data_IF_624053550495
#
_entry.id   IF_624053550495
#
_cell.length_a   1.000
_cell.length_b   1.000
_cell.length_c   1.000
_cell.angle_alpha   90.00
_cell.angle_beta   90.00
_cell.angle_gamma   90.00
#
_symmetry.space_group_name_H-M   'P 1'
#
loop_
_entity.id
_entity.type
_entity.pdbx_description
1 polymer ?
#
# COMPACT_ATOMS: atom_id res chain seq x y z
N UNK A 1 -44.79 39.00 53.69
CA UNK A 1 -46.34 39.08 54.28
C UNK A 1 -47.70 38.85 53.52
N UNK A 2 -48.66 38.23 53.69
CA UNK A 2 -50.08 38.05 53.30
C UNK A 2 -50.24 39.10 52.09
N UNK A 3 -51.62 38.97 50.98
CA UNK A 3 -52.61 38.12 50.85
C UNK A 3 -53.59 38.60 49.88
N UNK A 4 -54.11 38.14 48.91
CA UNK A 4 -55.42 37.61 48.17
C UNK A 4 -56.26 39.10 47.88
N UNK A 5 -57.45 39.18 46.79
CA UNK A 5 -58.04 38.70 45.92
C UNK A 5 -59.00 39.18 45.09
N UNK A 6 -59.23 38.41 43.96
CA UNK A 6 -60.40 38.46 43.43
C UNK A 6 -61.68 39.49 42.90
N UNK A 7 -62.13 39.26 41.62
CA UNK A 7 -63.54 39.54 40.81
C UNK A 7 -63.96 39.64 40.27
N UNK A 8 -65.26 39.40 39.07
CA UNK A 8 -65.86 39.29 38.16
C UNK A 8 -67.09 39.81 37.79
N UNK A 9 -67.96 40.05 36.08
CA UNK A 9 -69.51 39.85 36.02
C UNK A 9 -69.75 40.31 34.75
N UNK A 10 -70.75 39.46 33.97
CA UNK A 10 -71.50 39.97 32.83
C UNK A 10 -72.01 41.28 32.10
N UNK A 11 -72.81 41.61 30.99
CA UNK A 11 -73.29 40.48 29.99
C UNK A 11 -74.43 41.05 29.02
N UNK A 12 -74.29 40.38 27.48
CA UNK A 12 -75.97 40.90 26.90
C UNK A 12 -75.64 40.52 25.22
N UNK A 13 -77.02 39.88 25.09
CA UNK A 13 -77.22 40.09 23.20
C UNK A 13 -78.88 39.57 22.16
N UNK A 14 -78.90 40.24 21.30
CA UNK A 14 -80.14 40.03 20.84
C UNK A 14 -80.42 39.22 18.83
N UNK A 15 -81.67 39.22 18.42
CA UNK A 15 -81.34 38.19 17.12
C UNK A 15 -83.06 38.30 16.31
N UNK A 16 -82.76 38.40 14.96
CA UNK A 16 -83.52 37.89 14.34
C UNK A 16 -83.53 38.22 12.44
N UNK A 17 -83.84 37.49 11.47
CA UNK A 17 -84.55 36.58 11.45
C UNK A 17 -85.87 36.30 10.22
N UNK A 18 -85.66 36.07 9.16
CA UNK A 18 -86.28 35.66 8.01
C UNK A 18 -86.02 34.46 7.16
N UNK A 19 -86.88 33.69 6.14
CA UNK A 19 -87.02 32.28 5.64
C UNK A 19 -87.55 32.40 4.60
N UNK A 20 -86.60 31.14 3.40
CA UNK A 20 -87.65 30.30 2.70
C UNK A 20 -86.92 29.79 1.62
N UNK A 21 -86.45 28.13 1.82
CA UNK A 21 -86.96 27.12 0.67
C UNK A 21 -87.02 27.31 -1.13
N UNK A 22 -86.48 26.24 -1.86
CA UNK A 22 -85.93 25.07 -1.98
C UNK A 22 -85.50 24.56 -3.16
N UNK A 23 -84.89 23.20 -3.51
CA UNK A 23 -84.70 22.02 -4.67
C UNK A 23 -84.43 22.77 -6.06
N UNK A 24 -83.90 21.31 -6.92
CA UNK A 24 -82.82 20.02 -6.46
C UNK A 24 -82.75 19.48 -8.10
N UNK A 25 -81.66 18.67 -7.73
CA UNK A 25 -81.56 17.78 -9.14
C UNK A 25 -81.61 18.18 -10.58
N UNK A 26 -80.97 17.57 -11.28
CA UNK A 26 -80.05 16.40 -11.75
C UNK A 26 -80.20 15.61 -13.27
N UNK A 27 -78.81 15.19 -13.95
CA UNK A 27 -78.36 14.24 -15.00
C UNK A 27 -78.79 15.11 -15.95
N UNK A 28 -78.09 14.96 -17.08
CA UNK A 28 -78.41 15.03 -18.77
C UNK A 28 -77.80 14.83 -19.96
N UNK A 29 -77.64 14.10 -20.83
CA UNK A 29 -76.63 14.13 -21.57
C UNK A 29 -76.92 14.54 -22.99
N UNK A 30 -77.43 15.42 -23.45
CA UNK A 30 -78.06 15.81 -24.95
C UNK A 30 -78.23 17.13 -24.79
N UNK A 31 -77.53 18.32 -26.16
CA UNK A 31 -77.51 19.35 -26.35
C UNK A 31 -78.46 20.57 -26.67
N UNK A 32 -78.54 21.36 -25.87
CA UNK A 32 -78.96 22.28 -27.10
C UNK A 32 -80.12 23.03 -26.16
N UNK A 33 -80.17 23.88 -25.27
CA UNK A 33 -81.05 25.16 -25.13
C UNK A 33 -82.32 25.34 -25.60
N UNK A 34 -83.11 25.54 -24.70
CA UNK A 34 -84.28 26.42 -24.38
C UNK A 34 -84.88 27.04 -22.94
N UNK A 35 -84.62 28.67 -23.18
CA UNK A 35 -84.64 29.50 -21.25
C UNK A 35 -85.55 28.83 -20.59
N UNK A 36 -86.02 28.38 -20.02
CA UNK A 36 -86.81 28.98 -18.43
C UNK A 36 -86.54 29.51 -17.01
N UNK A 37 -86.75 30.79 -17.38
CA UNK A 37 -86.66 31.85 -16.01
C UNK A 37 -85.30 32.32 -15.83
N UNK A 38 -84.91 33.70 -15.76
CA UNK A 38 -83.81 34.30 -15.41
C UNK A 38 -83.24 34.03 -13.73
N UNK A 39 -82.63 32.91 -13.43
CA UNK A 39 -82.82 32.41 -11.99
C UNK A 39 -81.10 32.84 -11.79
N UNK A 40 -80.07 33.69 -12.82
CA UNK A 40 -79.06 34.48 -12.68
C UNK A 40 -79.66 35.83 -12.04
N UNK A 41 -79.87 36.23 -12.20
CA UNK A 41 -80.49 37.42 -11.63
C UNK A 41 -81.24 37.07 -10.10
N UNK A 42 -81.49 35.73 -10.10
CA UNK A 42 -82.14 35.69 -8.56
C UNK A 42 -80.87 35.43 -7.52
N UNK A 43 -80.09 34.31 -8.15
CA UNK A 43 -78.73 34.25 -7.47
C UNK A 43 -77.78 35.05 -7.66
N UNK A 44 -77.17 36.04 -8.21
CA UNK A 44 -76.88 37.39 -7.97
C UNK A 44 -77.33 37.88 -7.26
N UNK A 45 -79.18 38.39 -6.86
CA UNK A 45 -79.52 39.25 -5.80
C UNK A 45 -79.14 38.27 -4.63
N UNK A 46 -79.21 37.12 -4.15
CA UNK A 46 -79.01 36.29 -2.96
C UNK A 46 -77.39 36.02 -2.79
N UNK A 47 -76.70 36.21 -3.82
CA UNK A 47 -74.52 36.11 -3.89
C UNK A 47 -74.55 37.66 -2.92
N UNK A 48 -74.82 38.96 -3.41
CA UNK A 48 -74.56 39.94 -3.13
C UNK A 48 -75.07 40.18 -1.56
N UNK A 49 -76.49 39.39 -1.22
CA UNK A 49 -77.27 39.98 -0.16
C UNK A 49 -76.51 39.35 1.29
N UNK A 50 -75.89 37.40 1.12
CA UNK A 50 -75.30 37.03 1.85
C UNK A 50 -73.82 37.66 1.87
N UNK A 51 -72.78 37.88 0.46
CA UNK A 51 -71.67 38.54 0.64
C UNK A 51 -71.61 40.02 1.70
N UNK A 52 -72.57 40.80 1.35
CA UNK A 52 -72.65 42.19 2.26
C UNK A 52 -72.55 41.58 3.66
N UNK A 53 -73.97 40.96 3.91
CA UNK A 53 -74.29 40.04 5.59
C UNK A 53 -72.44 40.03 6.22
N UNK A 54 -72.19 39.21 5.41
CA UNK A 54 -71.20 38.41 5.92
C UNK A 54 -69.74 39.13 5.87
N UNK A 55 -69.32 40.66 5.22
CA UNK A 55 -68.59 41.56 5.09
C UNK A 55 -68.65 42.34 6.44
N UNK A 56 -70.09 43.16 6.17
CA UNK A 56 -70.45 43.63 7.61
C UNK A 56 -70.09 43.44 9.01
N UNK A 57 -70.75 42.21 9.36
CA UNK A 57 -70.35 40.79 10.53
C UNK A 57 -69.05 40.55 10.45
N UNK A 58 -67.87 40.95 9.66
CA UNK A 58 -66.96 40.74 9.83
C UNK A 58 -66.15 41.90 10.19
N UNK A 59 -66.44 42.61 9.62
CA UNK A 59 -65.76 43.96 9.90
C UNK A 59 -66.36 44.66 11.04
N UNK A 60 -67.43 44.41 11.76
CA UNK A 60 -67.82 45.10 13.08
C UNK A 60 -67.09 43.97 14.40
N UNK A 61 -66.62 42.62 13.91
CA UNK A 61 -65.83 41.47 14.66
C UNK A 61 -64.41 42.39 14.82
N UNK A 62 -63.83 42.63 13.55
CA UNK A 62 -62.60 43.33 13.56
C UNK A 62 -62.45 44.60 14.00
N UNK A 63 -63.30 45.45 14.01
CA UNK A 63 -63.43 47.03 14.68
C UNK A 63 -63.75 46.88 16.19
N UNK A 64 -64.24 45.68 16.43
CA UNK A 64 -64.45 45.55 18.41
C UNK A 64 -63.28 44.84 19.09
N UNK A 65 -62.73 44.02 18.28
CA UNK A 65 -61.53 42.96 18.57
C UNK A 65 -60.08 44.21 18.26
N UNK A 66 -60.16 45.18 17.74
CA UNK A 66 -59.35 46.21 17.33
C UNK A 66 -59.45 47.76 18.39
N UNK A 67 -60.01 48.04 18.45
CA UNK A 67 -60.92 49.22 19.59
C UNK A 67 -60.22 48.89 21.14
N UNK A 68 -60.87 47.69 21.39
CA UNK A 68 -60.56 47.18 22.83
C UNK A 68 -59.10 46.94 23.33
N UNK A 69 -58.00 46.99 22.12
CA UNK A 69 -56.70 46.44 22.52
C UNK A 69 -56.42 47.80 22.39
N UNK A 70 -56.86 48.45 21.45
CA UNK A 70 -56.06 49.60 21.14
C UNK A 70 -56.25 50.88 22.23
N UNK A 71 -56.97 50.37 22.64
CA UNK A 71 -57.10 51.43 24.52
C UNK A 71 -56.54 50.86 25.55
N UNK A 72 -56.32 50.06 25.85
CA UNK A 72 -55.63 49.35 26.90
C UNK A 72 -53.66 49.63 26.35
N UNK A 73 -53.76 50.27 25.35
CA UNK A 73 -52.23 50.28 24.74
C UNK A 73 -51.72 51.88 24.89
N UNK A 74 -52.69 52.78 25.34
CA UNK A 74 -52.80 53.69 25.41
C UNK A 74 -53.16 54.59 26.81
N UNK A 75 -52.61 54.20 27.89
CA UNK A 75 -52.72 54.46 29.40
C UNK A 75 -51.05 55.13 29.53
N UNK A 76 -50.70 56.32 29.59
CA UNK A 76 -49.44 56.94 29.08
C UNK A 76 -48.00 56.59 29.83
N UNK A 77 -48.61 56.22 31.29
CA UNK A 77 -47.72 55.49 32.31
C UNK A 77 -47.03 54.36 31.80
N UNK A 78 -47.40 53.18 31.20
CA UNK A 78 -47.04 51.78 30.89
C UNK A 78 -46.68 51.49 29.87
N UNK A 79 -46.94 52.12 28.53
CA UNK A 79 -46.22 51.32 27.57
C UNK A 79 -44.85 51.72 27.32
N UNK A 80 -44.45 53.01 27.84
CA UNK A 80 -43.09 53.75 27.60
C UNK A 80 -42.26 52.48 28.47
N UNK A 81 -42.57 52.13 29.53
CA UNK A 81 -42.00 51.07 30.22
C UNK A 81 -42.02 49.70 29.16
N UNK A 82 -42.90 49.15 29.40
CA UNK A 82 -43.37 47.89 28.91
C UNK A 82 -42.22 47.85 27.55
N UNK A 83 -42.36 48.73 26.08
CA UNK A 83 -41.42 48.57 25.15
C UNK A 83 -40.25 48.96 25.66
N UNK A 84 -39.46 49.73 26.34
CA UNK A 84 -38.25 50.30 26.39
C UNK A 84 -37.91 48.42 27.06
N UNK A 85 -38.55 48.19 28.24
CA UNK A 85 -38.30 46.76 28.39
C UNK A 85 -38.14 45.72 28.43
N UNK A 86 -38.97 45.01 26.76
CA UNK A 86 -39.04 44.02 26.06
C UNK A 86 -37.64 44.36 25.05
N UNK A 87 -38.03 45.41 24.42
CA UNK A 87 -37.25 45.42 23.17
C UNK A 87 -35.73 45.95 23.59
N UNK A 88 -35.05 46.48 24.57
CA UNK A 88 -33.89 47.04 24.86
C UNK A 88 -33.32 45.84 25.35
N UNK A 89 -34.06 45.08 26.07
CA UNK A 89 -33.63 43.82 26.89
C UNK A 89 -33.22 42.45 25.23
N UNK A 90 -34.23 42.33 24.24
CA UNK A 90 -34.49 41.42 23.58
C UNK A 90 -33.71 41.82 22.62
N UNK A 91 -33.89 42.54 21.91
CA UNK A 91 -32.37 43.35 20.69
C UNK A 91 -32.72 44.71 20.98
N UNK A 92 -31.27 44.59 22.03
CA UNK A 92 -30.74 45.79 22.44
C UNK A 92 -29.40 46.00 21.38
N UNK A 93 -29.03 47.42 20.71
CA UNK A 93 -27.86 47.41 19.57
C UNK A 93 -27.06 47.17 19.69
N UNK A 94 -26.71 46.57 21.07
CA UNK A 94 -24.99 45.53 21.43
C UNK A 94 -25.46 44.46 20.81
N UNK A 95 -26.56 43.53 20.50
CA UNK A 95 -27.20 41.83 20.35
C UNK A 95 -26.73 42.67 18.81
N UNK A 96 -27.65 43.35 18.23
CA UNK A 96 -27.47 44.02 16.75
C UNK A 96 -25.68 43.76 16.29
N UNK A 97 -25.88 45.13 16.53
CA UNK A 97 -24.44 45.17 16.42
C UNK A 97 -23.29 43.94 16.83
N UNK A 98 -23.47 43.15 18.11
CA UNK A 98 -22.68 41.71 18.01
C UNK A 98 -23.47 40.48 17.03
N UNK A 99 -24.12 40.51 16.39
CA UNK A 99 -24.40 39.87 15.55
C UNK A 99 -24.26 40.50 14.05
N UNK A 100 -24.14 41.61 13.99
CA UNK A 100 -23.46 42.32 12.45
C UNK A 100 -22.14 42.03 12.68
N UNK A 101 -21.29 42.47 13.50
CA UNK A 101 -20.07 42.19 13.87
C UNK A 101 -19.83 41.34 13.50
N UNK A 102 -20.36 40.11 14.61
CA UNK A 102 -19.68 38.32 14.31
C UNK A 102 -19.95 37.91 13.13
N UNK A 103 -21.00 37.70 12.40
CA UNK A 103 -21.17 37.56 11.13
C UNK A 103 -20.75 38.25 10.01
N UNK A 104 -20.22 39.74 9.90
CA UNK A 104 -19.26 40.42 9.46
C UNK A 104 -17.66 39.55 10.15
N UNK A 105 -17.36 39.28 10.91
CA UNK A 105 -15.86 38.60 11.49
C UNK A 105 -16.59 37.53 10.79
N UNK A 106 -17.35 36.15 10.92
CA UNK A 106 -17.22 35.81 10.27
C UNK A 106 -17.45 35.40 8.57
N UNK A 107 -17.67 36.18 8.26
CA UNK A 107 -17.72 36.39 6.97
C UNK A 107 -16.51 36.93 6.26
N UNK A 108 -15.89 37.58 6.94
CA UNK A 108 -14.33 38.76 7.12
C UNK A 108 -12.94 37.38 7.33
N UNK A 109 -13.71 36.47 8.35
CA UNK A 109 -12.70 35.42 8.80
C UNK A 109 -12.71 33.92 7.94
N UNK A 110 -13.91 33.99 7.69
CA UNK A 110 -14.35 32.87 6.23
C UNK A 110 -13.54 33.22 5.07
N UNK A 111 -13.74 34.67 4.41
CA UNK A 111 -13.31 35.12 3.47
C UNK A 111 -11.62 35.23 3.26
N UNK A 112 -11.36 35.71 5.05
CA UNK A 112 -9.77 35.99 4.97
C UNK A 112 -9.12 34.89 5.10
N UNK A 113 -9.62 33.82 5.89
CA UNK A 113 -9.03 32.31 6.10
C UNK A 113 -9.23 31.79 4.72
N UNK A 114 -10.11 31.64 3.99
CA UNK A 114 -10.10 31.37 2.29
C UNK A 114 -9.49 32.16 1.37
N UNK A 115 -9.13 33.01 0.89
CA UNK A 115 -8.40 33.93 0.09
C UNK A 115 -6.87 33.82 1.27
N UNK A 116 -6.86 33.84 2.67
CA UNK A 116 -5.35 33.73 2.74
C UNK A 116 -5.00 32.33 2.72
N UNK A 117 -6.07 31.67 2.92
CA UNK A 117 -5.22 30.07 2.29
C UNK A 117 -4.91 30.12 0.79
N UNK A 118 -5.98 30.27 0.11
CA UNK A 118 -6.00 30.73 -1.70
C UNK A 118 -5.00 31.46 -2.15
N UNK A 119 -4.22 32.50 -1.19
CA UNK A 119 -3.07 33.32 -1.46
C UNK A 119 -1.98 33.44 -0.82
N UNK A 120 -1.82 32.64 0.20
CA UNK A 120 -0.67 31.88 0.79
C UNK A 120 -0.35 30.74 0.05
N UNK A 121 -1.33 29.66 0.11
CA UNK A 121 -0.91 28.82 -1.37
C UNK A 121 -0.31 28.92 -2.20
N UNK A 122 -1.13 30.26 -3.31
CA UNK A 122 -0.79 30.63 -4.48
C UNK A 122 0.40 31.92 -4.32
N UNK A 123 0.87 32.39 -3.34
CA UNK A 123 1.72 33.38 -3.57
C UNK A 123 2.92 32.57 -2.42
N UNK A 124 2.53 31.65 -1.56
CA UNK A 124 3.89 30.66 -0.93
C UNK A 124 4.48 30.05 -2.12
N UNK A 125 3.52 29.26 -3.05
CA UNK A 125 3.75 28.25 -3.62
C UNK A 125 4.82 28.29 -4.42
N UNK A 126 4.39 29.86 -4.91
CA UNK A 126 5.14 30.51 -6.16
C UNK A 126 6.48 31.02 -5.77
N UNK A 127 6.85 31.84 -4.43
CA UNK A 127 7.69 31.71 -3.83
C UNK A 127 8.69 31.02 -3.84
N UNK A 128 8.37 29.85 -3.16
CA UNK A 128 8.66 28.57 -2.18
C UNK A 128 9.29 27.54 -3.69
N UNK A 129 8.55 27.17 -4.41
CA UNK A 129 8.71 27.25 -5.71
C UNK A 129 9.95 27.68 -6.80
N UNK A 130 9.45 28.88 -7.17
CA UNK A 130 10.81 29.44 -7.57
C UNK A 130 11.76 29.25 -7.03
N UNK A 131 11.76 29.35 -5.61
CA UNK A 131 13.78 29.20 -4.51
C UNK A 131 14.29 27.88 -4.74
N UNK A 132 12.88 26.87 -4.80
CA UNK A 132 13.41 25.54 -5.14
C UNK A 132 14.01 25.25 -5.98
N UNK A 133 13.17 25.39 -7.09
CA UNK A 133 13.63 25.54 -8.77
C UNK A 133 15.18 26.41 -8.97
N UNK A 134 15.15 27.36 -7.91
CA UNK A 134 16.81 27.86 -8.53
C UNK A 134 17.77 27.53 -7.47
N UNK A 135 17.86 26.78 -6.24
CA UNK A 135 18.65 26.39 -5.40
C UNK A 135 18.69 24.46 -5.70
N UNK A 136 17.99 24.08 -5.70
CA UNK A 136 17.82 22.54 -6.19
C UNK A 136 18.03 22.15 -7.42
N UNK A 137 19.15 21.02 -7.79
CA UNK A 137 19.16 20.58 -8.74
C UNK A 137 19.16 18.93 -8.52
N UNK A 138 19.28 18.21 -9.31
CA UNK A 138 18.78 16.81 -9.02
C UNK A 138 18.85 16.02 -10.59
N UNK A 139 19.64 14.70 -10.05
CA UNK A 139 19.62 13.95 -11.61
C UNK A 139 19.95 12.19 -10.82
N UNK A 140 19.61 11.39 -11.54
CA UNK A 140 19.83 9.65 -11.40
C UNK A 140 21.16 9.76 -11.35
N UNK A 141 21.77 9.00 -10.45
CA UNK A 141 22.95 8.80 -10.24
C UNK A 141 23.36 7.56 -10.27
N UNK A 142 22.10 6.54 -9.94
CA UNK A 142 22.25 5.39 -10.37
C UNK A 142 21.53 4.72 -10.99
N UNK A 143 20.82 4.40 -11.88
CA UNK A 143 19.85 3.30 -12.54
C UNK A 143 19.88 2.09 -13.04
N UNK A 144 19.61 1.10 -13.12
CA UNK A 144 19.74 -0.43 -13.36
C UNK A 144 19.00 -0.71 -14.61
N UNK A 145 20.24 -1.11 -15.81
CA UNK A 145 19.72 -0.91 -17.38
C UNK A 145 18.46 -2.41 -17.07
N UNK A 146 19.21 -3.48 -16.47
CA UNK A 146 18.55 -4.78 -16.58
C UNK A 146 18.16 -5.19 -14.70
N UNK A 147 16.71 -5.06 -14.85
CA UNK A 147 16.44 -5.64 -13.26
C UNK A 147 16.48 -7.17 -13.58
N UNK A 148 16.71 -8.19 -12.31
CA UNK A 148 16.26 -9.67 -12.63
C UNK A 148 15.78 -10.25 -11.77
N UNK A 149 14.39 -10.16 -11.85
CA UNK A 149 13.56 -10.45 -10.66
C UNK A 149 13.66 -11.28 -9.44
N UNK A 150 14.81 -12.19 -10.03
CA UNK A 150 15.07 -13.32 -8.59
C UNK A 150 15.84 -12.36 -7.47
N UNK A 151 16.07 -11.23 -7.64
CA UNK A 151 16.58 -10.71 -6.63
C UNK A 151 16.59 -9.22 -6.16
N UNK A 152 15.17 -8.82 -7.17
CA UNK A 152 14.28 -7.68 -7.07
C UNK A 152 14.05 -7.15 -5.40
N UNK A 153 13.66 -8.03 -4.93
CA UNK A 153 13.09 -7.54 -3.37
C UNK A 153 14.29 -7.40 -2.13
N UNK A 154 15.75 -7.80 -2.81
CA UNK A 154 16.96 -7.97 -1.85
C UNK A 154 17.99 -6.91 -2.77
N UNK A 155 18.02 -6.18 -3.58
CA UNK A 155 19.03 -5.39 -4.44
C UNK A 155 20.01 -4.36 -3.05
N UNK A 156 18.92 -3.45 -1.89
CA UNK A 156 19.69 -3.02 -0.76
C UNK A 156 20.77 -3.64 -0.22
N UNK A 157 20.44 -5.28 0.33
CA UNK A 157 20.75 -6.00 0.80
C UNK A 157 22.07 -6.31 -0.12
N UNK A 158 22.10 -6.96 -1.84
CA UNK A 158 23.07 -7.16 -2.42
C UNK A 158 24.24 -5.94 -2.71
N UNK A 159 23.62 -4.73 -2.68
CA UNK A 159 24.58 -3.76 -2.87
C UNK A 159 24.83 -2.92 -1.59
N UNK A 160 24.85 -3.68 -0.67
CA UNK A 160 24.83 -2.89 0.90
C UNK A 160 26.66 -2.64 0.76
N UNK A 161 26.82 -1.32 0.78
CA UNK A 161 28.25 -0.61 0.59
C UNK A 161 29.27 -0.86 -0.71
N UNK A 162 28.03 -0.93 -1.64
CA UNK A 162 28.85 -1.05 -3.00
C UNK A 162 29.39 0.30 -3.32
N UNK A 163 30.38 0.39 -4.29
CA UNK A 163 31.06 2.07 -4.44
C UNK A 163 31.29 1.93 -6.06
N UNK A 164 31.31 2.73 -6.92
CA UNK A 164 31.80 2.87 -8.16
C UNK A 164 33.06 2.80 -8.24
N UNK A 165 33.93 3.06 -9.19
CA UNK A 165 35.09 3.17 -9.71
C UNK A 165 36.49 4.19 -8.95
N UNK A 166 35.33 5.35 -8.64
CA UNK A 166 35.81 6.28 -7.84
C UNK A 166 35.66 6.10 -6.01
N UNK A 167 35.43 5.19 -6.04
CA UNK A 167 35.08 4.75 -4.03
C UNK A 167 33.97 5.89 -3.85
N UNK A 168 33.07 6.27 -4.71
CA UNK A 168 31.24 6.32 -4.97
C UNK A 168 30.77 5.69 -4.17
N UNK A 169 29.54 5.86 -3.54
CA UNK A 169 28.40 5.23 -3.00
C UNK A 169 27.64 4.91 -4.25
N UNK A 170 27.63 3.50 -4.23
CA UNK A 170 26.12 3.48 -5.63
C UNK A 170 25.04 2.33 -5.41
N UNK A 171 23.96 2.99 -4.66
CA UNK A 171 22.82 1.93 -4.79
C UNK A 171 22.27 1.91 -5.56
N UNK A 172 21.66 0.45 -5.48
CA UNK A 172 20.98 -0.46 -6.77
C UNK A 172 19.53 -0.70 -6.16
N UNK A 173 18.23 -0.70 -7.23
CA UNK A 173 18.50 -0.46 -8.33
C UNK A 173 17.99 1.09 -8.81
N UNK A 174 17.88 2.06 -8.05
CA UNK A 174 17.82 3.67 -8.33
C UNK A 174 18.12 4.27 -7.31
N UNK A 175 19.13 5.51 -7.56
CA UNK A 175 19.38 6.23 -6.52
C UNK A 175 19.38 7.73 -7.28
N UNK A 176 18.81 8.95 -6.60
CA UNK A 176 18.84 10.36 -7.05
C UNK A 176 19.86 11.28 -6.20
N UNK A 177 20.61 11.52 -7.04
CA UNK A 177 21.64 12.44 -6.25
C UNK A 177 20.98 14.17 -6.14
N UNK A 178 20.88 14.74 -5.14
CA UNK A 178 20.04 16.12 -4.94
C UNK A 178 21.60 17.23 -4.29
N UNK A 179 21.37 17.85 -5.20
CA UNK A 179 22.70 19.43 -4.91
C UNK A 179 21.73 20.48 -4.58
N UNK A 180 22.10 21.03 -3.19
CA UNK A 180 21.63 22.50 -2.78
C UNK A 180 22.59 23.28 -3.22
N UNK A 181 22.66 23.85 -4.24
CA UNK A 181 23.72 25.20 -4.79
C UNK A 181 22.76 26.36 -4.31
N UNK A 182 23.62 27.38 -3.69
CA UNK A 182 23.76 28.38 -3.36
C UNK A 182 23.93 29.44 -4.58
N UNK A 183 23.36 30.48 -5.08
CA UNK A 183 23.94 31.45 -5.60
C UNK A 183 24.69 32.07 -5.03
N UNK A 184 26.06 32.61 -6.20
CA UNK A 184 26.90 32.89 -5.92
C UNK A 184 26.90 34.26 -5.26
N UNK A 185 28.09 34.48 -4.13
CA UNK A 185 27.93 35.06 -2.94
C UNK A 185 27.81 36.42 -3.34
N UNK A 186 27.75 37.32 -4.34
CA UNK A 186 27.20 38.39 -4.92
C UNK A 186 26.39 38.86 -4.12
N UNK A 187 24.80 37.88 -4.71
CA UNK A 187 23.64 38.00 -4.52
C UNK A 187 23.09 37.62 -3.20
N UNK A 188 23.00 38.39 -1.88
CA UNK A 188 23.00 37.73 -0.52
C UNK A 188 21.77 37.86 -0.26
N UNK A 189 20.87 38.04 -1.50
CA UNK A 189 19.08 38.16 -1.35
C UNK A 189 17.85 37.38 -0.71
N UNK A 190 18.78 35.97 -0.95
CA UNK A 190 18.25 34.80 -1.04
C UNK A 190 18.71 33.83 -0.05
N UNK A 191 17.95 33.71 1.04
CA UNK A 191 18.58 32.68 2.00
C UNK A 191 18.84 31.41 1.68
N UNK A 192 20.24 30.58 1.61
CA UNK A 192 20.25 29.41 1.29
C UNK A 192 20.37 28.40 2.40
N UNK A 193 19.55 27.67 2.83
CA UNK A 193 19.34 27.10 4.19
C UNK A 193 18.98 25.22 3.86
N UNK A 194 19.60 24.75 4.77
CA UNK A 194 19.11 23.46 4.58
C UNK A 194 17.75 23.35 3.92
N UNK A 195 17.58 21.99 3.02
CA UNK A 195 16.29 21.71 2.31
C UNK A 195 15.62 19.95 3.02
N UNK A 196 14.82 19.69 3.23
CA UNK A 196 14.37 18.85 3.45
C UNK A 196 13.66 18.02 2.31
N UNK A 197 13.94 16.92 1.82
CA UNK A 197 13.80 16.24 0.35
C UNK A 197 13.01 15.16 0.54
N UNK A 198 12.20 14.52 -0.30
CA UNK A 198 11.46 13.38 -0.41
C UNK A 198 11.74 12.75 -1.77
N UNK A 199 12.58 11.85 -1.70
CA UNK A 199 12.65 11.50 -3.49
C UNK A 199 11.40 9.77 -3.36
N UNK A 200 10.65 9.90 -4.40
CA UNK A 200 9.62 9.03 -4.55
C UNK A 200 10.25 8.24 -5.66
N UNK A 201 10.18 6.72 -5.62
CA UNK A 201 10.28 5.82 -7.37
C UNK A 201 9.29 4.47 -7.45
N UNK A 202 9.18 4.34 -8.55
CA UNK A 202 8.49 3.26 -8.67
C UNK A 202 8.28 2.65 -10.15
N UNK A 203 8.19 1.69 -10.48
CA UNK A 203 7.79 0.92 -12.15
C UNK A 203 6.54 0.47 -11.76
N UNK A 204 5.68 1.64 -12.58
CA UNK A 204 4.17 0.96 -13.19
C UNK A 204 3.96 -0.17 -13.01
N UNK A 205 2.45 -0.57 -12.31
CA UNK A 205 2.00 -2.18 -12.19
C UNK A 205 3.03 -2.87 -11.83
N UNK A 206 4.19 -2.65 -11.27
CA UNK A 206 5.31 -3.91 -10.80
C UNK A 206 6.31 -3.89 -8.93
N UNK A 207 6.17 -2.56 -9.09
CA UNK A 207 6.36 -2.02 -7.38
C UNK A 207 5.38 -1.34 -7.01
N UNK A 208 5.38 -1.42 -5.67
CA UNK A 208 4.95 -0.14 -4.65
C UNK A 208 5.70 0.98 -5.19
N UNK A 209 5.30 2.54 -4.38
CA UNK A 209 6.04 3.37 -4.33
C UNK A 209 7.22 3.61 -3.16
N UNK A 210 8.16 3.19 -3.46
CA UNK A 210 9.75 3.36 -2.88
C UNK A 210 9.58 4.65 -2.42
N UNK A 211 10.04 5.29 -1.07
CA UNK A 211 10.01 6.96 -0.76
C UNK A 211 11.17 6.56 0.02
N UNK A 212 12.02 7.54 0.34
CA UNK A 212 13.66 7.91 1.06
C UNK A 212 13.00 9.78 1.37
N UNK A 213 13.38 9.82 2.34
CA UNK A 213 13.52 11.40 2.72
C UNK A 213 14.38 11.76 3.60
N UNK A 214 15.38 12.49 3.97
CA UNK A 214 16.44 13.13 4.24
C UNK A 214 16.50 14.79 3.94
N UNK A 215 17.63 15.17 4.29
CA UNK A 215 18.20 16.54 3.79
C UNK A 215 19.24 16.92 3.39
N UNK A 216 19.14 18.00 2.75
CA UNK A 216 20.73 18.53 2.19
C UNK A 216 20.56 19.86 2.27
N UNK A 217 21.95 19.67 3.04
CA UNK A 217 22.84 21.16 3.61
C UNK A 217 23.16 22.18 2.28
N UNK A 218 22.95 23.45 2.47
CA UNK A 218 23.83 24.81 1.52
C UNK A 218 25.07 24.05 0.91
N UNK A 219 25.20 24.32 -0.21
CA UNK A 219 26.27 23.98 -0.82
C UNK A 219 27.03 22.64 -0.76
N UNK A 220 25.94 21.65 -0.80
CA UNK A 220 25.91 20.21 -0.59
C UNK A 220 25.51 19.33 -1.70
N UNK A 221 25.64 17.76 -1.44
CA UNK A 221 24.93 17.15 -2.35
C UNK A 221 24.55 15.75 -1.77
N UNK A 222 23.78 15.21 -1.55
CA UNK A 222 23.49 13.61 -0.91
C UNK A 222 22.57 12.79 -1.65
N UNK A 223 22.74 11.58 -1.43
CA UNK A 223 22.33 10.59 -2.46
C UNK A 223 20.66 10.15 -1.89
N UNK A 224 19.42 10.32 -2.49
CA UNK A 224 18.61 9.34 -1.94
C UNK A 224 18.03 7.97 -2.80
N UNK A 225 17.97 6.59 -1.94
CA UNK A 225 17.84 5.74 -2.66
C UNK A 225 16.60 4.85 -2.02
N UNK A 226 15.31 5.37 -2.91
CA UNK A 226 13.97 4.47 -2.65
C UNK A 226 14.16 2.95 -2.72
N UNK A 227 13.97 2.24 -1.97
CA UNK A 227 13.87 1.30 -2.34
C UNK A 227 12.42 0.95 -2.87
N UNK A 228 12.67 -0.38 -3.89
CA UNK A 228 11.55 -0.59 -4.54
C UNK A 228 10.80 -1.68 -4.19
N UNK A 229 9.97 -2.65 -3.93
CA UNK A 229 9.63 -3.51 -3.27
C UNK A 229 8.18 -3.92 -4.34
N UNK A 230 8.48 -4.98 -4.86
CA UNK A 230 8.43 -5.62 -6.63
C UNK A 230 7.31 -6.47 -6.18
N UNK A 231 6.04 -6.89 -6.75
CA UNK A 231 5.21 -7.74 -6.77
C UNK A 231 5.34 -9.17 -6.94
N UNK A 232 5.67 -9.70 -6.07
CA UNK A 232 5.80 -10.74 -6.67
C UNK A 232 4.72 -12.06 -7.35
N UNK A 233 3.97 -11.60 -6.99
CA UNK A 233 2.62 -12.81 -7.34
C UNK A 233 2.85 -12.27 -9.30
N UNK A 234 2.96 -11.10 -9.35
CA UNK A 234 3.27 -10.85 -10.98
C UNK A 234 4.91 -11.30 -11.47
N UNK A 235 5.86 -10.62 -10.79
CA UNK A 235 7.33 -11.45 -11.18
C UNK A 235 6.91 -12.67 -11.72
N UNK A 236 6.40 -13.50 -11.15
CA UNK A 236 6.73 -15.32 -10.97
C UNK A 236 5.93 -15.30 -12.68
N UNK A 237 5.08 -14.64 -12.92
CA UNK A 237 4.35 -14.54 -14.32
C UNK A 237 5.20 -14.42 -15.57
N UNK A 238 5.95 -13.53 -15.12
CA UNK A 238 6.74 -13.44 -16.43
C UNK A 238 7.73 -14.32 -17.06
N UNK A 239 7.69 -14.39 -18.02
CA UNK A 239 8.69 -15.99 -18.78
C UNK A 239 9.48 -14.86 -19.88
N UNK A 240 9.41 -14.03 -20.28
CA UNK A 240 10.69 -13.36 -21.12
C UNK A 240 10.80 -11.71 -20.78
N UNK A 241 11.97 -11.00 -21.21
CA UNK A 241 12.31 -9.93 -20.80
C UNK A 241 11.70 -9.09 -21.43
N UNK A 242 10.96 -8.15 -20.24
CA UNK A 242 9.96 -6.94 -20.44
C UNK A 242 10.37 -5.64 -20.27
N UNK A 243 10.55 -4.81 -21.67
CA UNK A 243 10.77 -3.04 -21.25
C UNK A 243 9.42 -2.92 -20.34
N UNK A 244 10.60 -2.05 -19.14
CA UNK A 244 9.62 -1.32 -18.53
C UNK A 244 10.19 0.20 -18.10
N UNK A 245 9.82 1.73 -17.84
CA UNK A 245 10.47 2.60 -16.88
C UNK A 245 10.52 2.75 -14.92
N UNK A 246 11.23 3.10 -14.86
CA UNK A 246 11.20 3.67 -13.37
C UNK A 246 10.94 4.91 -13.72
N UNK A 247 9.61 5.45 -12.82
CA UNK A 247 9.52 6.66 -12.34
C UNK A 247 9.83 6.68 -11.22
N UNK A 248 10.48 8.60 -11.27
CA UNK A 248 11.11 9.20 -10.09
C UNK A 248 10.74 10.57 -10.22
N UNK A 249 9.97 10.81 -8.98
CA UNK A 249 10.13 12.49 -8.40
C UNK A 249 10.83 12.69 -7.18
N UNK A 250 11.67 13.98 -7.30
CA UNK A 250 12.01 14.37 -5.75
C UNK A 250 10.96 15.86 -5.53
N UNK A 251 10.63 15.86 -4.16
CA UNK A 251 10.24 17.08 -3.53
C UNK A 251 11.00 18.13 -2.50
N UNK A 252 10.85 18.87 -3.14
CA UNK A 252 11.25 19.73 -1.39
C UNK A 252 10.14 19.73 -0.27
N UNK A 253 10.22 19.44 0.95
CA UNK A 253 9.44 19.66 1.65
C UNK A 253 9.55 20.69 2.16
N UNK A 254 8.49 21.67 2.23
CA UNK A 254 8.41 23.04 2.52
C UNK A 254 7.11 23.36 3.40
N UNK A 255 6.99 23.70 4.89
CA UNK A 255 5.63 23.93 5.32
C UNK A 255 4.77 22.87 5.04
N UNK A 256 4.92 21.44 4.95
CA UNK A 256 3.57 20.33 4.80
C UNK A 256 3.18 20.46 3.04
N UNK A 257 3.98 20.93 2.63
CA UNK A 257 3.31 20.77 1.14
C UNK A 257 4.63 20.26 0.30
N UNK A 258 4.80 19.43 -0.16
CA UNK A 258 5.51 18.75 -1.35
C UNK A 258 5.44 19.58 -2.45
N UNK A 259 6.89 20.26 -2.88
CA UNK A 259 7.21 21.40 -3.93
C UNK A 259 7.85 20.29 -4.94
N UNK A 260 7.21 19.85 -5.95
CA UNK A 260 7.97 18.71 -7.15
C UNK A 260 9.14 19.80 -7.69
N UNK A 261 10.12 18.91 -7.99
CA UNK A 261 11.16 20.11 -8.36
C UNK A 261 12.15 19.17 -9.55
N UNK A 262 12.27 17.95 -9.75
CA UNK A 262 12.75 16.98 -10.49
C UNK A 262 11.67 15.90 -10.66
N UNK A 263 11.42 15.20 -11.60
CA UNK A 263 11.09 14.26 -12.48
C UNK A 263 11.54 13.77 -13.50
N UNK A 264 12.00 12.45 -13.46
CA UNK A 264 12.37 11.29 -14.57
C UNK A 264 11.77 10.04 -14.93
N UNK A 265 12.07 9.75 -15.70
CA UNK A 265 11.51 8.14 -16.43
C UNK A 265 12.83 8.02 -16.89
N UNK A 266 13.49 6.75 -15.99
CA UNK A 266 14.74 6.18 -16.45
C UNK A 266 14.13 4.72 -17.25
N UNK A 267 14.42 4.27 -18.48
CA UNK A 267 13.87 3.06 -19.22
C UNK A 267 15.07 1.61 -18.15
N UNK A 268 13.98 0.95 -17.98
CA UNK A 268 15.06 -0.39 -17.65
C UNK A 268 14.30 -1.70 -18.11
N UNK A 269 15.18 -2.98 -18.57
CA UNK A 269 14.41 -4.22 -18.46
C UNK A 269 14.45 -4.72 -17.54
N UNK A 270 13.10 -5.30 -17.33
CA UNK A 270 12.98 -6.63 -15.99
C UNK A 270 12.90 -8.33 -16.92
N UNK A 271 13.86 -9.18 -16.30
CA UNK A 271 13.75 -10.26 -16.67
C UNK A 271 13.20 -11.31 -15.81
N UNK A 272 12.73 -12.26 -15.87
CA UNK A 272 12.11 -13.84 -15.29
C UNK A 272 12.60 -14.12 -13.70
N UNK A 273 11.98 -14.04 -13.33
CA UNK A 273 11.82 -14.83 -11.66
C UNK A 273 13.65 -15.85 -11.73
N UNK A 274 13.76 -16.50 -12.89
CA UNK A 274 14.86 -17.55 -13.12
C UNK A 274 15.96 -17.32 -13.64
N UNK A 275 15.83 -15.90 -14.11
CA UNK A 275 17.43 -15.52 -14.86
C UNK A 275 18.52 -15.50 -13.84
N UNK A 276 19.85 -15.73 -13.59
CA UNK A 276 20.75 -15.93 -12.87
C UNK A 276 21.19 -14.92 -13.48
N UNK A 277 21.15 -13.50 -13.31
CA UNK A 277 21.81 -12.03 -14.39
C UNK A 277 23.44 -11.48 -14.13
N UNK A 278 23.77 -10.68 -14.79
CA UNK A 278 24.82 -10.04 -14.73
C UNK A 278 25.40 -9.07 -13.44
N UNK A 279 24.39 -8.88 -12.54
CA UNK A 279 24.16 -8.14 -11.36
C UNK A 279 25.41 -8.77 -10.22
N UNK A 280 25.91 -9.87 -10.32
CA UNK A 280 26.68 -10.46 -9.28
C UNK A 280 28.17 -9.71 -9.08
N UNK A 281 28.75 -9.17 -10.17
CA UNK A 281 29.58 -8.72 -10.32
C UNK A 281 29.75 -7.79 -9.33
N UNK A 282 30.51 -7.50 -8.92
CA UNK A 282 31.21 -6.79 -7.49
C UNK A 282 30.66 -6.93 -6.26
N UNK A 283 29.54 -7.57 -6.24
CA UNK A 283 28.35 -8.10 -4.84
C UNK A 283 29.43 -8.82 -3.77
N UNK A 284 29.69 -9.10 -2.76
CA UNK A 284 29.75 -9.30 -1.99
C UNK A 284 29.21 -10.97 -1.70
N UNK A 285 30.04 -12.09 -1.53
CA UNK A 285 29.20 -13.32 -1.10
C UNK A 285 28.60 -13.74 -2.25
N UNK A 286 28.96 -13.63 -3.74
CA UNK A 286 28.44 -13.62 -4.59
C UNK A 286 27.75 -15.32 -4.93
N UNK A 287 28.23 -16.21 -4.73
CA UNK A 287 27.22 -18.13 -4.45
C UNK A 287 26.54 -18.01 -3.46
N UNK A 288 26.12 -16.79 -2.49
CA UNK A 288 25.53 -17.19 -1.37
C UNK A 288 23.70 -16.49 -2.08
N UNK A 289 23.99 -15.98 -3.03
CA UNK A 289 22.90 -15.46 -3.88
C UNK A 289 21.68 -16.46 -4.35
N UNK A 290 22.85 -17.70 -5.10
CA UNK A 290 22.22 -18.94 -4.95
C UNK A 290 20.99 -19.44 -4.07
N UNK A 291 20.88 -18.80 -2.49
CA UNK A 291 20.03 -19.29 -1.64
C UNK A 291 18.33 -18.50 -2.09
N UNK A 292 18.33 -17.73 -2.70
CA UNK A 292 16.96 -17.42 -3.26
C UNK A 292 16.28 -18.20 -3.93
N UNK A 293 16.68 -19.61 -5.09
CA UNK A 293 16.24 -20.51 -5.25
C UNK A 293 16.32 -21.76 -4.42
N UNK A 294 16.39 -21.32 -3.15
CA UNK A 294 16.36 -22.96 -2.41
C UNK A 294 14.80 -22.34 -1.64
N UNK A 295 14.04 -22.87 -1.76
CA UNK A 295 12.22 -22.61 -1.48
C UNK A 295 11.85 -23.55 -0.66
N UNK A 296 12.10 -23.25 0.40
CA UNK A 296 11.99 -24.71 1.86
C UNK A 296 10.19 -24.46 2.04
N UNK A 297 9.49 -22.94 1.50
CA UNK A 297 8.01 -22.97 1.96
C UNK A 297 7.02 -23.11 0.83
N UNK A 298 7.43 -23.89 -0.91
CA UNK A 298 7.15 -24.03 -2.06
C UNK A 298 6.10 -25.01 -1.11
N UNK A 299 4.33 -24.67 -2.15
CA UNK A 299 3.43 -25.45 -2.12
C UNK A 299 3.89 -26.95 -1.69
N UNK A 300 4.88 -27.95 -2.88
CA UNK A 300 4.68 -29.20 -2.69
C UNK A 300 5.46 -29.50 -1.68
N UNK A 301 6.27 -28.62 -0.61
CA UNK A 301 6.45 -29.40 0.51
C UNK A 301 6.12 -30.22 1.60
N UNK A 302 4.43 -29.90 1.59
CA UNK A 302 3.58 -30.68 2.90
C UNK A 302 3.51 -31.68 2.42
N UNK A 303 3.18 -32.55 0.85
CA UNK A 303 3.39 -33.22 0.23
C UNK A 303 4.36 -34.66 0.25
N UNK A 304 5.68 -33.49 0.17
CA UNK A 304 7.17 -33.93 -0.11
C UNK A 304 7.16 -34.87 1.44
N UNK A 305 6.79 -34.28 2.99
CA UNK A 305 6.89 -34.54 4.33
C UNK A 305 5.80 -35.52 4.41
N UNK A 306 5.47 -35.61 3.67
CA UNK A 306 3.73 -36.84 4.15
C UNK A 306 4.52 -38.24 3.51
N UNK A 307 5.17 -38.01 2.22
CA UNK A 307 5.45 -39.25 1.68
C UNK A 307 6.71 -39.80 2.07
N UNK A 308 7.76 -38.90 2.90
CA UNK A 308 8.66 -39.01 3.68
C UNK A 308 8.54 -40.12 4.75
N UNK A 309 7.28 -39.02 5.66
CA UNK A 309 7.08 -40.10 6.83
C UNK A 309 6.33 -41.77 6.44
N UNK A 310 6.07 -41.88 5.67
CA UNK A 310 5.44 -43.52 4.99
C UNK A 310 6.94 -44.59 4.61
N UNK A 311 7.47 -43.79 4.83
CA UNK A 311 9.36 -44.45 4.22
C UNK A 311 10.11 -44.80 5.59
N UNK A 312 9.87 -43.73 6.83
CA UNK A 312 11.00 -43.64 7.47
C UNK A 312 10.32 -44.38 9.11
N UNK A 313 10.93 -44.86 9.82
CA UNK A 313 10.34 -45.50 10.77
C UNK A 313 9.22 -44.99 11.78
N UNK A 314 8.49 -45.61 12.73
CA UNK A 314 7.23 -44.49 13.64
C UNK A 314 6.74 -43.94 12.64
N UNK A 315 6.44 -43.63 11.53
CA UNK A 315 5.87 -42.67 10.67
C UNK A 315 5.99 -41.54 10.78
N UNK A 316 7.23 -41.07 11.34
CA UNK A 316 8.00 -39.75 12.02
C UNK A 316 9.27 -39.73 11.36
N UNK A 317 9.45 -38.31 11.37
CA UNK A 317 10.42 -37.62 10.69
C UNK A 317 11.55 -37.06 11.54
N UNK A 318 12.82 -38.00 11.98
CA UNK A 318 13.76 -37.83 13.22
C UNK A 318 14.94 -36.69 12.72
N UNK A 319 14.75 -35.34 13.06
CA UNK A 319 16.12 -34.41 12.64
C UNK A 319 16.93 -34.41 13.82
N UNK A 320 18.25 -34.78 13.90
CA UNK A 320 19.60 -34.86 14.65
C UNK A 320 19.06 -35.37 16.00
N UNK A 321 18.17 -36.85 15.74
CA UNK A 321 17.43 -37.54 16.48
C UNK A 321 17.88 -38.87 16.52
N UNK A 322 17.97 -40.21 17.21
CA UNK A 322 18.01 -41.70 16.70
C UNK A 322 16.90 -42.32 16.36
N UNK A 323 16.87 -43.26 15.24
CA UNK A 323 15.94 -44.14 15.01
C UNK A 323 16.17 -45.21 16.56
N UNK A 324 15.40 -45.93 16.49
CA UNK A 324 15.62 -47.71 17.40
C UNK A 324 16.70 -48.32 16.76
N UNK A 325 16.95 -47.99 15.35
CA UNK A 325 17.28 -49.42 14.27
C UNK A 325 18.19 -48.60 13.70
N UNK A 326 18.96 -47.57 14.40
CA UNK A 326 20.26 -47.22 13.85
C UNK A 326 21.32 -47.38 14.85
N UNK A 327 22.91 -47.42 15.26
CA UNK A 327 23.50 -47.03 15.77
C UNK A 327 23.91 -45.48 16.46
N UNK A 328 24.34 -44.91 15.25
CA UNK A 328 24.15 -43.45 15.66
C UNK A 328 23.14 -42.54 15.15
N UNK A 329 23.65 -41.44 15.19
CA UNK A 329 22.85 -40.08 14.88
C UNK A 329 22.98 -39.60 13.50
N UNK A 330 24.53 -39.98 12.73
CA UNK A 330 25.04 -39.96 12.14
C UNK A 330 24.18 -41.01 10.63
N UNK A 331 23.76 -41.99 11.38
CA UNK A 331 23.00 -43.17 10.46
C UNK A 331 21.80 -42.58 10.23
N UNK A 332 21.04 -41.92 11.23
CA UNK A 332 19.64 -41.74 11.57
C UNK A 332 19.58 -40.25 9.93
N UNK A 333 20.12 -39.10 10.37
CA UNK A 333 20.41 -38.51 9.56
C UNK A 333 20.52 -38.74 8.43
N UNK A 334 21.65 -39.65 7.52
CA UNK A 334 21.28 -40.40 6.32
C UNK A 334 20.58 -40.97 6.06
N UNK A 335 19.92 -41.66 6.78
CA UNK A 335 18.34 -42.33 6.66
C UNK A 335 17.71 -41.50 6.00
N UNK A 336 17.00 -39.95 6.57
CA UNK A 336 16.23 -39.25 6.57
C UNK A 336 16.47 -38.67 4.86
N UNK A 337 18.28 -38.49 4.56
CA UNK A 337 18.23 -38.03 3.30
C UNK A 337 17.99 -39.13 1.98
N UNK A 338 18.56 -40.39 2.67
CA UNK A 338 18.25 -41.55 1.58
C UNK A 338 16.22 -41.43 1.75
N UNK A 339 15.64 -41.42 2.19
CA UNK A 339 14.02 -40.98 2.32
C UNK A 339 13.95 -39.59 1.49
N UNK A 340 14.52 -38.96 1.64
CA UNK A 340 14.62 -37.74 0.36
C UNK A 340 14.77 -38.03 -0.98
N UNK A 341 15.37 -38.82 -0.94
CA UNK A 341 16.08 -39.23 -2.76
C UNK A 341 15.38 -40.29 -2.98
N UNK A 342 14.74 -41.29 -2.25
CA UNK A 342 13.97 -41.98 -3.05
C UNK A 342 12.70 -41.37 -3.22
N UNK A 343 12.21 -40.30 -2.50
CA UNK A 343 10.84 -39.64 -2.72
C UNK A 343 10.60 -38.86 -4.06
N UNK A 344 11.91 -37.99 -3.85
CA UNK A 344 12.21 -37.38 -5.04
C UNK A 344 12.85 -37.92 -6.12
N UNK A 345 13.36 -39.03 -6.31
CA UNK A 345 13.54 -40.16 -7.68
C UNK A 345 12.31 -40.79 -8.20
N UNK A 346 11.74 -41.25 -7.16
CA UNK A 346 10.16 -41.77 -7.31
C UNK A 346 9.09 -40.57 -8.20
N UNK A 347 9.45 -39.59 -8.53
CA UNK A 347 8.68 -38.10 -9.30
C UNK A 347 9.41 -38.31 -10.58
N UNK A 348 10.56 -39.16 -10.89
CA UNK A 348 10.95 -39.32 -11.96
C UNK A 348 11.80 -37.98 -12.64
N UNK A 349 12.61 -36.99 -12.00
CA UNK A 349 13.29 -35.92 -12.66
C UNK A 349 14.37 -36.42 -13.53
N UNK A 350 14.78 -36.33 -14.97
CA UNK A 350 15.43 -36.02 -15.45
C UNK A 350 16.94 -35.14 -15.57
N UNK A 351 17.47 -35.98 -15.14
CA UNK A 351 19.04 -34.62 -15.01
C UNK A 351 19.33 -34.44 -17.07
N UNK A 352 19.32 -33.00 -16.57
CA UNK A 352 19.75 -32.00 -17.99
C UNK A 352 21.12 -31.74 -17.96
N UNK A 353 21.98 -32.27 -18.53
CA UNK A 353 23.24 -31.90 -18.29
C UNK A 353 23.48 -30.62 -19.83
N UNK A 354 24.13 -29.73 -18.69
CA UNK A 354 24.78 -28.34 -19.34
C UNK A 354 26.05 -28.17 -18.96
N UNK A 355 27.13 -27.55 -19.73
CA UNK A 355 28.88 -27.24 -19.04
C UNK A 355 28.05 -25.89 -18.40
N UNK A 356 27.31 -25.40 -17.54
CA UNK A 356 27.14 -23.78 -17.61
C UNK A 356 26.37 -23.81 -16.37
N UNK A 357 26.84 -24.72 -15.28
CA UNK A 357 26.09 -24.53 -13.96
C UNK A 357 26.40 -22.88 -13.22
N UNK A 358 25.20 -22.71 -12.88
CA UNK A 358 25.23 -21.32 -12.54
C UNK A 358 25.42 -19.76 -13.25
N UNK A 359 26.05 -20.44 -14.21
CA UNK A 359 26.61 -19.13 -15.00
C UNK A 359 25.75 -17.88 -15.14
N UNK A 360 26.50 -17.19 -15.52
CA UNK A 360 26.14 -15.71 -15.79
C UNK A 360 24.86 -15.65 -16.98
N UNK A 361 23.56 -15.69 -16.86
CA UNK A 361 22.49 -15.43 -17.51
C UNK A 361 21.78 -16.87 -18.01
N UNK A 362 22.04 -17.67 -17.27
CA UNK A 362 21.50 -18.95 -17.12
C UNK A 362 20.10 -18.79 -16.07
N UNK A 363 19.04 -19.76 -17.30
CA UNK A 363 17.70 -19.35 -16.12
C UNK A 363 18.14 -20.67 -15.49
N UNK A 364 17.57 -20.78 -14.10
CA UNK A 364 17.60 -21.54 -13.05
C UNK A 364 16.09 -21.60 -12.46
N UNK A 365 15.41 -22.84 -13.46
CA UNK A 365 14.38 -23.09 -12.98
C UNK A 365 13.95 -23.46 -10.81
N UNK A 366 13.09 -22.74 -10.64
CA UNK A 366 12.99 -23.00 -9.53
C UNK A 366 12.40 -24.96 -8.61
N UNK A 367 12.42 -24.98 -7.73
CA UNK A 367 12.41 -26.66 -7.18
C UNK A 367 10.81 -27.12 -7.60
N UNK A 368 10.06 -25.79 -7.37
CA UNK A 368 8.51 -26.15 -7.90
C UNK A 368 8.29 -26.56 -9.41
N UNK A 369 9.36 -25.80 -10.15
CA UNK A 369 9.22 -25.64 -11.63
C UNK A 369 9.61 -27.41 -11.78
N UNK A 370 11.17 -27.78 -11.47
CA UNK A 370 11.39 -29.01 -11.67
C UNK A 370 10.82 -30.03 -11.41
N UNK A 371 10.02 -29.88 -10.07
CA UNK A 371 9.15 -31.00 -9.47
C UNK A 371 7.85 -30.88 -10.74
N UNK A 372 7.34 -30.06 -11.63
CA UNK A 372 6.84 -29.72 -13.14
C UNK A 372 6.65 -30.75 -13.69
N UNK A 373 7.84 -30.04 -14.23
CA UNK A 373 8.63 -30.50 -16.05
C UNK A 373 8.89 -32.06 -15.49
N UNK A 374 9.80 -32.26 -13.99
CA UNK A 374 10.33 -33.62 -14.09
C UNK A 374 12.00 -33.38 -15.47
N UNK A 375 12.18 -32.30 -15.14
CA UNK A 375 13.75 -32.12 -15.93
C UNK A 375 14.38 -31.09 -14.97
N UNK A 376 15.76 -31.19 -14.84
CA UNK A 376 16.63 -30.19 -14.00
C UNK A 376 18.10 -30.39 -14.69
N UNK A 377 18.61 -29.05 -14.23
CA UNK A 377 20.11 -28.92 -13.97
C UNK A 377 20.66 -29.18 -12.90
N UNK A 378 21.80 -29.04 -12.87
CA UNK A 378 22.51 -29.57 -11.47
C UNK A 378 22.41 -28.33 -10.25
N UNK A 379 22.79 -27.49 -10.33
CA UNK A 379 21.99 -26.35 -8.99
C UNK A 379 20.62 -26.16 -9.55
N UNK A 380 19.61 -27.07 -10.32
CA UNK A 380 18.03 -26.54 -10.20
C UNK A 380 18.36 -28.28 -9.25
N UNK A 381 18.46 -29.23 -9.24
CA UNK A 381 18.40 -30.48 -8.55
C UNK A 381 19.16 -30.31 -7.27
N UNK A 382 20.66 -29.03 -6.95
CA UNK A 382 20.87 -29.24 -6.18
C UNK A 382 19.87 -28.25 -4.76
N UNK A 383 19.44 -27.06 -4.98
CA UNK A 383 18.16 -26.53 -4.94
C UNK A 383 17.13 -27.39 -4.86
N UNK A 384 16.59 -28.10 -4.78
CA UNK A 384 15.35 -28.93 -5.05
C UNK A 384 15.32 -29.79 -3.82
N UNK A 385 16.91 -30.12 -3.25
CA UNK A 385 17.18 -31.10 -2.02
C UNK A 385 17.37 -30.18 -1.12
N UNK A 386 18.18 -29.31 -1.39
CA UNK A 386 18.43 -28.09 -0.51
C UNK A 386 17.19 -27.58 0.18
N UNK A 387 16.32 -27.58 -0.48
CA UNK A 387 14.97 -26.98 -0.22
C UNK A 387 14.14 -27.55 0.95
N UNK A 388 14.15 -28.89 0.37
CA UNK A 388 13.27 -30.07 1.43
C UNK A 388 13.96 -30.28 2.57
N UNK A 389 15.76 -30.03 2.55
CA UNK A 389 16.24 -30.35 3.92
C UNK A 389 16.41 -29.46 4.60
N UNK A 390 16.15 -28.30 4.64
CA UNK A 390 16.22 -26.75 4.79
C UNK A 390 14.81 -26.78 5.48
N UNK A 391 13.93 -27.45 4.71
CA UNK A 391 12.01 -27.66 5.20
C UNK A 391 11.96 -28.38 6.61
N UNK A 392 12.83 -29.34 6.51
CA UNK A 392 13.01 -30.34 7.28
C UNK A 392 14.13 -29.44 8.58
N UNK A 393 14.42 -29.01 9.01
CA UNK A 393 15.41 -28.12 9.81
C UNK A 393 16.98 -29.11 9.47
N UNK A 394 17.41 -29.27 8.72
CA UNK A 394 18.54 -29.70 8.72
C UNK A 394 19.54 -28.70 8.16
N UNK A 395 20.94 -28.60 8.85
CA UNK A 395 21.56 -27.69 7.97
C UNK A 395 22.20 -28.05 6.75
N UNK A 396 22.16 -27.51 5.61
CA UNK A 396 22.30 -28.00 4.60
C UNK A 396 23.02 -26.96 3.70
N UNK A 397 23.80 -27.04 2.69
CA UNK A 397 25.20 -26.77 1.93
C UNK A 397 25.04 -26.97 0.57
N UNK A 398 24.74 -25.67 -0.31
CA UNK A 398 25.08 -25.96 -1.62
C UNK A 398 26.67 -26.49 -1.64
N UNK A 399 27.06 -27.52 -2.69
CA UNK A 399 28.57 -27.57 -2.65
C UNK A 399 28.51 -27.34 -3.98
N UNK A 400 29.43 -26.25 -4.19
CA UNK A 400 29.20 -25.61 -5.46
C UNK A 400 30.91 -25.58 -6.10
N UNK A 401 31.02 -26.30 -7.14
CA UNK A 401 32.83 -26.67 -7.78
C UNK A 401 32.38 -26.59 -9.07
N UNK A 402 33.63 -26.13 -9.67
CA UNK A 402 33.91 -26.01 -11.42
C UNK A 402 32.82 -26.94 -12.23
N UNK A 403 32.25 -26.26 -12.92
CA UNK A 403 30.77 -26.96 -14.12
C UNK A 403 29.98 -27.77 -12.82
N UNK A 404 29.88 -27.37 -11.57
CA UNK A 404 29.00 -28.40 -11.06
C UNK A 404 28.28 -28.13 -9.95
N UNK A 405 27.04 -28.54 -9.52
CA UNK A 405 26.87 -28.09 -8.31
C UNK A 405 25.73 -29.86 -7.36
N UNK A 406 25.77 -29.73 -5.94
CA UNK A 406 25.38 -31.00 -5.37
C UNK A 406 25.12 -30.32 -4.08
N UNK A 407 24.94 -31.29 -3.14
CA UNK A 407 24.12 -31.32 -1.59
C UNK A 407 25.04 -32.19 -0.80
N UNK A 408 25.64 -31.48 0.18
CA UNK A 408 26.25 -31.47 1.56
C UNK A 408 25.14 -31.04 2.66
N UNK A 409 25.22 -32.22 4.11
CA UNK A 409 24.25 -31.89 4.72
C UNK A 409 25.35 -32.02 6.27
N UNK A 410 25.04 -31.79 7.55
CA UNK A 410 25.54 -31.52 8.51
C UNK A 410 25.18 -32.96 9.40
N UNK A 411 25.98 -33.87 9.70
CA UNK A 411 25.20 -35.07 10.45
C UNK A 411 25.12 -35.30 11.53
N UNK A 412 24.99 -34.54 12.29
CA UNK A 412 24.54 -34.38 13.60
C UNK A 412 24.67 -32.95 14.04
N UNK A 413 23.75 -32.37 14.58
CA UNK A 413 23.72 -30.79 15.31
C UNK A 413 24.85 -29.82 15.31
N UNK A 414 25.55 -30.96 16.38
CA UNK A 414 27.01 -29.93 17.30
C UNK A 414 28.47 -30.72 16.57
N UNK A 415 28.10 -31.47 15.73
CA UNK A 415 28.98 -32.43 15.18
C UNK A 415 29.45 -31.35 13.61
N UNK A 416 31.01 -31.53 13.18
CA UNK A 416 31.54 -31.04 11.96
C UNK A 416 31.67 -31.83 10.95
N UNK A 417 31.14 -33.41 10.99
CA UNK A 417 31.11 -33.91 10.01
C UNK A 417 29.91 -33.68 8.97
N UNK A 418 30.56 -33.46 7.52
CA UNK A 418 29.46 -33.36 6.80
C UNK A 418 29.32 -34.71 6.06
N UNK A 419 27.94 -35.34 5.24
CA UNK A 419 28.01 -35.99 4.41
C UNK A 419 27.09 -35.44 2.99
N UNK A 420 27.00 -35.97 1.85
CA UNK A 420 27.29 -35.72 0.63
C UNK A 420 26.11 -36.67 -0.19
N UNK A 421 25.53 -35.97 -0.94
CA UNK A 421 24.71 -36.62 -2.32
C UNK A 421 24.79 -36.36 -3.48
N UNK A 422 25.32 -36.55 -4.48
CA UNK A 422 25.19 -36.32 -5.76
C UNK A 422 23.56 -36.37 -6.67
N UNK A 423 23.29 -35.14 -6.69
CA UNK A 423 21.77 -34.79 -7.17
C UNK A 423 21.31 -35.06 -8.20
N UNK A 424 22.38 -34.70 -9.62
CA UNK A 424 22.11 -35.49 -10.74
C UNK A 424 21.78 -36.62 -10.83
N UNK A 425 22.33 -37.54 -9.88
CA UNK A 425 22.05 -39.29 -9.99
C UNK A 425 20.61 -39.46 -9.60
N UNK A 426 19.66 -38.58 -9.32
CA UNK A 426 17.93 -38.48 -8.74
C UNK A 426 17.35 -39.24 -10.36
N UNK A 427 17.68 -39.16 -11.25
CA UNK A 427 17.40 -40.08 -12.63
C UNK A 427 17.48 -41.02 -12.71
N UNK A 428 16.95 -41.80 -13.39
CA UNK A 428 17.42 -43.61 -13.79
C UNK A 428 17.30 -44.55 -12.75
N UNK A 429 18.02 -45.28 -12.10
CA UNK A 429 18.09 -46.50 -11.37
C UNK A 429 19.04 -45.90 -10.29
N UNK A 430 19.50 -44.94 -10.41
CA UNK A 430 21.15 -45.08 -9.01
C UNK A 430 20.22 -45.20 -7.82
N UNK A 431 21.47 -45.86 -7.22
CA UNK A 431 21.04 -45.90 -5.93
C UNK A 431 21.21 -45.00 -4.99
N UNK A 432 20.58 -44.69 -3.95
CA UNK A 432 21.27 -43.16 -2.62
C UNK A 432 22.60 -43.60 -2.49
N UNK A 433 23.02 -45.28 -2.63
CA UNK A 433 24.12 -45.68 -1.71
C UNK A 433 25.06 -45.22 -3.02
N UNK A 434 25.42 -45.14 -4.35
CA UNK A 434 25.81 -44.60 -5.50
C UNK A 434 26.06 -43.01 -5.52
N UNK A 435 24.51 -42.71 -5.58
CA UNK A 435 24.44 -40.99 -5.08
C UNK A 435 25.21 -40.39 -4.24
N UNK A 436 25.51 -40.84 -2.94
CA UNK A 436 25.96 -40.93 -1.40
C UNK A 436 27.69 -40.68 -1.86
N UNK A 437 28.01 -41.65 -2.51
CA UNK A 437 29.20 -41.97 -2.44
C UNK A 437 29.77 -41.33 -3.80
N UNK A 438 29.20 -40.94 -4.69
CA UNK A 438 30.08 -40.03 -5.76
C UNK A 438 30.23 -38.41 -5.17
N UNK A 439 28.95 -38.18 -3.97
CA UNK A 439 28.79 -36.74 -3.40
C UNK A 439 30.14 -36.91 -2.78
N UNK A 440 30.59 -37.55 -1.98
CA UNK A 440 31.12 -37.84 -0.80
C UNK A 440 32.87 -37.63 -1.96
N UNK A 441 33.10 -38.32 -3.32
CA UNK A 441 34.17 -38.83 -3.73
C UNK A 441 34.49 -37.64 -4.29
N UNK A 442 33.45 -36.93 -5.23
CA UNK A 442 33.85 -35.84 -5.42
C UNK A 442 34.22 -34.46 -4.37
N UNK A 443 33.44 -34.44 -3.53
CA UNK A 443 33.96 -33.59 -2.64
C UNK A 443 35.39 -33.32 -2.17
N UNK A 444 35.74 -34.86 -1.99
CA UNK A 444 36.95 -35.18 -1.28
C UNK A 444 38.04 -35.08 -2.52
N UNK A 445 37.94 -34.70 -3.86
CA UNK A 445 38.56 -34.64 -4.55
C UNK A 445 38.68 -33.25 -4.87
N UNK A 446 37.86 -32.24 -4.56
CA UNK A 446 37.97 -30.85 -4.54
C UNK A 446 38.79 -30.17 -3.51
N UNK A 447 38.49 -30.91 -2.49
CA UNK A 447 39.35 -30.73 -1.16
C UNK A 447 40.91 -30.95 -1.19
N UNK A 448 40.88 -31.91 -1.96
CA UNK A 448 42.99 -32.93 -2.11
C UNK A 448 42.71 -31.88 -3.68
N UNK A 449 42.35 -31.48 -4.04
CA UNK A 449 42.92 -30.38 -5.05
C UNK A 449 43.39 -28.23 -4.49
N UNK A 450 42.71 -28.21 -3.04
CA UNK A 450 42.96 -27.32 -2.86
C UNK A 450 41.60 -26.20 -3.05
N UNK A 451 40.67 -26.52 -3.57
CA UNK A 451 40.03 -25.75 -4.60
C UNK A 451 38.98 -24.94 -3.50
N UNK A 452 38.87 -25.44 -2.17
CA UNK A 452 37.71 -24.66 -1.44
C UNK A 452 38.86 -23.58 -0.77
N UNK A 453 40.10 -23.77 -0.67
CA UNK A 453 41.34 -22.59 -0.14
C UNK A 453 41.50 -21.90 -1.46
N UNK A 454 41.38 -22.07 -2.72
CA UNK A 454 41.55 -21.08 -3.81
C UNK A 454 40.34 -20.16 -4.01
N UNK A 455 38.91 -20.59 -3.94
CA UNK A 455 37.93 -20.29 -3.83
C UNK A 455 37.19 -20.43 -5.65
N UNK A 456 38.11 -21.86 -6.20
CA UNK A 456 37.13 -22.58 -7.66
C UNK A 456 36.02 -23.25 -6.62
N UNK A 457 35.69 -23.39 -5.84
CA UNK A 457 34.82 -24.23 -5.19
C UNK A 457 34.06 -23.62 -3.85
N UNK A 458 33.29 -23.91 -3.27
CA UNK A 458 32.69 -23.26 -2.37
C UNK A 458 31.26 -24.22 -1.57
N UNK A 459 31.37 -24.32 0.18
CA UNK A 459 30.53 -24.69 1.09
C UNK A 459 29.34 -23.67 1.21
N UNK A 460 28.22 -23.34 0.30
CA UNK A 460 27.64 -22.46 0.49
C UNK A 460 25.99 -22.85 1.81
N UNK A 461 26.68 -22.81 3.32
CA UNK A 461 25.88 -22.67 4.14
C UNK A 461 24.88 -22.28 4.00
N UNK A 462 23.38 -22.75 3.75
CA UNK A 462 22.12 -22.20 3.31
C UNK A 462 21.51 -21.21 4.95
N UNK A 463 22.00 -21.82 6.42
CA UNK A 463 21.80 -21.83 7.47
C UNK A 463 22.58 -19.98 7.61
N UNK A 464 23.79 -19.88 7.21
CA UNK A 464 24.83 -18.91 7.16
C UNK A 464 24.12 -17.75 5.95
N UNK A 465 23.20 -18.40 5.02
CA UNK A 465 22.53 -17.29 4.02
C UNK A 465 21.47 -16.47 4.68
N UNK A 466 21.16 -17.27 5.38
CA UNK A 466 19.56 -16.76 5.58
C UNK A 466 20.12 -15.59 7.21
N UNK A 467 21.34 -16.09 8.14
CA UNK A 467 21.13 -15.21 8.75
C UNK A 467 22.14 -14.11 8.46
N UNK A 468 23.05 -13.98 6.93
CA UNK A 468 23.24 -12.85 6.42
C UNK A 468 21.98 -11.60 5.75
N UNK A 469 20.67 -12.44 5.67
CA UNK A 469 19.56 -11.82 5.04
C UNK A 469 18.73 -12.08 3.89
N UNK A 470 19.93 -13.40 3.41
CA UNK A 470 19.61 -13.82 2.33
C UNK A 470 18.20 -14.64 2.15
N UNK A 471 16.93 -14.30 1.67
CA UNK A 471 15.71 -14.80 1.69
C UNK A 471 15.39 -15.81 0.59
N UNK A 472 14.89 -16.65 0.73
CA UNK A 472 14.05 -17.52 -0.58
C UNK A 472 13.13 -16.03 -1.49
N UNK A 473 12.89 -16.28 -2.34
CA UNK A 473 11.82 -16.07 -3.00
C UNK A 473 10.40 -17.00 -2.66
N UNK A 474 9.48 -15.57 -2.72
CA UNK A 474 8.18 -16.24 -2.63
C UNK A 474 7.30 -16.77 -3.79
N UNK A 475 7.96 -18.05 -4.11
CA UNK A 475 7.44 -18.98 -5.04
C UNK A 475 6.46 -19.83 -4.75
N UNK A 476 4.96 -20.27 -5.46
CA UNK A 476 4.16 -21.11 -5.30
C UNK A 476 4.17 -22.65 -5.55
#
# INVERSE_FOLDING_TARGET
MIKHASNFVMGGLFLLGISLTACSGENGADGRDADPVNIDSLATAIRNEISDNLRDTLTSIREDATGTLWDSLYAEPYVDTVYKILFDNAYGTAWMDSTRQSLLDSLNQANYDSLYAALYDSVYYDIYSQTVTRQLDAFSWTSKDDIYLAFANQYPLMYNGFVGDKGEPHPVPISIKVRNQCAARSDKSVPCNWKKIMVKAWITDWTDTGSVTGFVNPDTANIFAPALTFDMSKAVTLTAPQQANIQIQAYALENDHEILFYSASEPTTLHPVQINGWELKGVQNKNWWYGVWVTPNMDSIPNILNDLKKKLPEGSVKIYQKYSDDETITESSKRVVKAVYEVLQARKITYLQNNGAGSTGQKINYPIEVLRSRDGLCIETAALFASVLEALGMQVFIVHIPEHAFVGWRTDKNSNTLDFVETTLIGGESTFSYANKSGIDKFNAQKEAGNFESGEAELIDIEAVRKYGIMPNDIP
#
